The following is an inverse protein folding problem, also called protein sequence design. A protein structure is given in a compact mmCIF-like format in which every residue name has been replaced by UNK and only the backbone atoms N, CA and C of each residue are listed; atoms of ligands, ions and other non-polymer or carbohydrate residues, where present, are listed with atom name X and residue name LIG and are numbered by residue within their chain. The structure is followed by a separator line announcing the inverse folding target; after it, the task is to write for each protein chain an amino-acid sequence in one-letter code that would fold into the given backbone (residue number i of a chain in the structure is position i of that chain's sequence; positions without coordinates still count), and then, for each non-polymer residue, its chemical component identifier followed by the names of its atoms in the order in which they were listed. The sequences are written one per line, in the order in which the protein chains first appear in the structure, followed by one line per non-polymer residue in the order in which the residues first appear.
data_IF_884706482397
#
_entry.id   IF_884706482397
#
_cell.length_a   1.000
_cell.length_b   1.000
_cell.length_c   1.000
_cell.angle_alpha   90.00
_cell.angle_beta   90.00
_cell.angle_gamma   90.00
#
_symmetry.space_group_name_H-M   'P 1'
#
loop_
_entity.id
_entity.type
_entity.pdbx_description
1 polymer ?
#
# COMPACT_ATOMS: atom_id res chain seq x y z
N UNK A 1 14.58 -18.73 -0.89
CA UNK A 1 14.67 -17.97 0.26
C UNK A 1 14.75 -17.09 0.55
N UNK A 2 14.16 -16.28 1.66
CA UNK A 2 13.83 -16.33 2.84
C UNK A 2 13.28 -14.89 3.33
N UNK A 3 12.29 -14.39 2.79
CA UNK A 3 12.15 -13.03 3.64
C UNK A 3 10.29 -12.97 3.66
N UNK A 4 9.54 -13.52 3.43
CA UNK A 4 8.36 -13.63 3.99
C UNK A 4 8.03 -14.22 5.76
N UNK A 5 9.47 -14.18 5.94
CA UNK A 5 9.07 -14.41 8.09
C UNK A 5 9.77 -12.95 8.40
N UNK A 6 9.50 -11.95 7.81
CA UNK A 6 9.72 -10.37 8.59
C UNK A 6 8.67 -10.30 9.33
N UNK A 7 8.83 -10.41 10.63
CA UNK A 7 7.91 -9.88 11.82
C UNK A 7 8.27 -8.60 11.97
N UNK A 8 7.11 -7.73 11.56
CA UNK A 8 6.60 -6.17 12.10
C UNK A 8 5.59 -6.10 13.10
N UNK A 9 6.33 -4.73 13.50
CA UNK A 9 4.70 -4.22 14.93
C UNK A 9 4.09 -3.70 14.16
N UNK A 10 2.53 -4.36 14.23
CA UNK A 10 2.12 -3.17 13.38
C UNK A 10 2.24 -1.53 13.82
N UNK A 11 1.60 -0.79 13.26
CA UNK A 11 1.91 1.40 13.37
C UNK A 11 0.55 1.30 14.23
N UNK A 12 -0.46 0.91 14.16
CA UNK A 12 -1.83 0.92 14.62
C UNK A 12 -2.15 -0.46 15.45
N UNK A 13 -1.34 -1.20 16.38
CA UNK A 13 -1.89 -1.92 16.74
C UNK A 13 -3.34 -2.52 16.69
N UNK A 14 -3.91 -1.41 17.76
CA UNK A 14 -5.30 -1.36 17.99
C UNK A 14 -6.44 -1.24 17.23
N UNK A 15 -6.26 -0.23 16.02
CA UNK A 15 -6.95 -0.80 14.92
C UNK A 15 -7.48 -1.88 14.57
N UNK A 16 -8.95 -2.21 14.33
CA UNK A 16 -9.25 -3.88 13.97
C UNK A 16 -9.00 -3.97 12.63
N UNK A 17 -8.50 -4.97 12.13
CA UNK A 17 -8.89 -5.50 10.66
C UNK A 17 -9.64 -6.19 9.94
N UNK A 18 -9.96 -5.39 8.79
CA UNK A 18 -11.18 -6.62 7.80
C UNK A 18 -11.17 -7.93 8.11
N UNK A 19 -11.83 -8.46 8.25
CA UNK A 19 -12.17 -10.32 8.11
C UNK A 19 -11.28 -10.86 6.87
N UNK A 20 -11.43 -10.72 5.80
CA UNK A 20 -10.71 -10.62 4.36
C UNK A 20 -10.47 -9.36 3.52
N UNK A 21 -9.75 -9.65 2.43
CA UNK A 21 -9.04 -8.69 1.99
C UNK A 21 -9.67 -8.65 0.62
N UNK A 22 -10.42 -7.48 0.15
CA UNK A 22 -10.90 -7.78 -1.16
C UNK A 22 -10.08 -8.20 -2.46
N UNK A 23 -10.38 -8.93 -3.52
CA UNK A 23 -9.29 -8.77 -4.97
C UNK A 23 -10.86 -9.10 -5.67
N UNK A 24 -10.55 -8.34 -6.50
CA UNK A 24 -11.30 -8.50 -7.61
C UNK A 24 -11.67 -9.31 -8.66
N UNK A 25 -12.73 -9.66 -8.96
CA UNK A 25 -12.84 -10.64 -10.12
C UNK A 25 -12.80 -11.87 -9.36
N UNK A 26 -12.36 -12.21 -8.24
CA UNK A 26 -12.01 -13.71 -7.13
C UNK A 26 -13.16 -13.82 -6.32
N UNK A 27 -14.68 -13.12 -6.72
CA UNK A 27 -15.55 -13.62 -5.79
C UNK A 27 -15.44 -13.35 -4.55
N UNK A 28 -14.60 -12.54 -3.72
CA UNK A 28 -14.71 -11.99 -2.66
C UNK A 28 -15.91 -10.85 -2.40
N UNK A 29 -16.81 -10.80 -1.48
CA UNK A 29 -17.65 -9.60 -1.74
C UNK A 29 -16.87 -7.86 -2.09
N UNK A 30 -17.63 -7.31 -2.25
CA UNK A 30 -16.88 -5.56 -2.30
C UNK A 30 -17.07 -5.16 -1.43
N UNK A 31 -15.88 -4.39 -0.44
CA UNK A 31 -16.02 -4.02 0.45
C UNK A 31 -17.15 -2.90 0.95
N UNK A 32 -17.62 -2.10 0.10
CA UNK A 32 -18.92 -1.08 -0.12
C UNK A 32 -19.84 -1.23 -0.54
N UNK A 33 -19.87 -2.18 -1.12
CA UNK A 33 -21.02 -2.27 -2.63
C UNK A 33 -21.68 -3.40 -2.04
N UNK A 34 -21.25 -4.58 -1.62
CA UNK A 34 -21.79 -6.20 -1.53
C UNK A 34 -22.48 -5.84 0.05
N UNK A 35 -23.77 -6.19 0.62
CA UNK A 35 -24.13 -6.42 1.93
C UNK A 35 -23.25 -6.89 2.84
N UNK A 36 -22.54 -8.14 2.09
CA UNK A 36 -21.48 -9.17 3.18
C UNK A 36 -20.50 -8.45 2.97
N UNK A 37 -19.75 -6.83 2.18
CA UNK A 37 -18.94 -6.35 2.48
C UNK A 37 -18.76 -5.91 3.56
N UNK A 38 -16.87 -6.24 4.19
CA UNK A 38 -16.56 -5.26 5.34
C UNK A 38 -16.57 -3.91 5.86
N UNK A 39 -16.96 -3.47 4.93
CA UNK A 39 -17.05 -1.92 4.87
C UNK A 39 -18.53 -1.45 4.73
N UNK A 40 -19.91 -2.47 4.40
CA UNK A 40 -20.87 -2.19 3.99
C UNK A 40 -21.68 -1.31 4.36
N UNK A 41 -22.77 -0.53 4.19
CA UNK A 41 -23.04 1.06 4.80
C UNK A 41 -22.12 1.83 6.26
N UNK A 42 -20.69 1.30 5.98
CA UNK A 42 -19.81 2.33 6.51
C UNK A 42 -19.05 3.51 5.86
N UNK A 43 -19.30 4.26 5.05
CA UNK A 43 -18.49 5.01 4.58
C UNK A 43 -17.34 5.54 5.38
N UNK A 44 -15.72 5.05 5.25
CA UNK A 44 -15.16 6.08 6.33
C UNK A 44 -14.90 7.58 5.60
N UNK A 45 -14.64 8.36 6.86
CA UNK A 45 -14.27 9.46 7.04
C UNK A 45 -13.54 9.94 6.36
N UNK A 46 -13.44 11.18 5.44
CA UNK A 46 -12.45 11.56 4.68
C UNK A 46 -11.37 11.89 5.09
N UNK A 47 -9.96 11.09 4.67
CA UNK A 47 -8.32 11.27 5.31
C UNK A 47 -8.34 12.79 5.56
N UNK A 48 -7.96 13.38 6.53
CA UNK A 48 -7.06 14.38 6.48
C UNK A 48 -5.64 14.59 5.68
N UNK A 49 -5.32 15.11 4.41
CA UNK A 49 -4.00 16.07 4.12
C UNK A 49 -2.93 15.26 4.83
N UNK A 50 -1.70 14.22 4.24
CA UNK A 50 -1.08 13.92 4.22
C UNK A 50 0.13 15.22 4.22
N UNK A 51 0.87 15.87 5.39
CA UNK A 51 2.11 16.64 5.28
C UNK A 51 3.52 15.73 5.30
N UNK A 52 4.17 16.18 4.53
CA UNK A 52 5.37 15.56 4.96
C UNK A 52 5.97 15.67 6.32
N UNK A 53 6.51 16.12 6.68
CA UNK A 53 7.15 17.06 8.58
C UNK A 53 6.41 16.26 9.40
N UNK A 54 4.58 15.80 9.15
CA UNK A 54 3.61 15.02 10.22
C UNK A 54 3.61 14.07 9.91
N UNK A 55 4.11 13.37 8.55
CA UNK A 55 3.44 11.73 8.52
C UNK A 55 3.23 11.28 9.35
N UNK A 56 3.44 10.86 10.59
CA UNK A 56 3.53 10.16 11.66
C UNK A 56 2.30 10.32 12.51
N UNK A 57 1.83 11.09 12.37
CA UNK A 57 0.33 11.37 12.81
C UNK A 57 -1.00 11.42 11.96
N UNK A 58 -0.37 11.00 10.59
CA UNK A 58 -1.43 10.61 9.53
C UNK A 58 -2.14 9.32 10.02
N UNK A 59 -3.17 8.79 10.86
CA UNK A 59 -3.61 7.65 10.91
C UNK A 59 -3.72 6.94 9.78
N UNK A 60 -4.56 7.31 8.40
CA UNK A 60 -4.41 7.13 6.97
C UNK A 60 -3.43 6.51 6.50
N UNK A 61 -2.70 7.44 6.85
CA UNK A 61 -1.13 6.69 6.06
C UNK A 61 -0.62 5.86 6.80
N UNK A 62 -0.77 5.87 8.02
CA UNK A 62 0.14 4.73 9.09
C UNK A 62 -1.02 2.86 9.21
N UNK A 63 -2.43 3.75 8.93
CA UNK A 63 -3.28 2.34 8.42
C UNK A 63 -3.17 1.56 7.25
N UNK A 64 -2.81 2.44 6.05
CA UNK A 64 -2.55 1.58 5.07
C UNK A 64 -1.26 1.07 4.87
N UNK A 65 -0.30 1.39 5.03
CA UNK A 65 1.67 0.69 6.11
C UNK A 65 1.14 -0.28 5.98
N UNK A 66 0.19 -0.50 7.00
CA UNK A 66 -0.42 -1.64 8.28
C UNK A 66 -1.16 -2.65 7.38
N UNK A 67 -1.63 -2.48 6.49
CA UNK A 67 -2.85 -2.89 5.24
C UNK A 67 -1.47 -3.58 4.59
N UNK A 68 -0.78 -3.02 3.87
CA UNK A 68 0.06 -3.11 2.77
C UNK A 68 1.27 -4.38 3.17
N UNK A 69 1.86 -4.07 4.85
CA UNK A 69 2.22 -4.94 5.44
C UNK A 69 2.23 -6.94 5.22
N UNK A 70 0.32 -6.23 5.92
CA UNK A 70 -0.11 -7.77 5.63
C UNK A 70 -0.62 -8.04 5.25
N UNK A 71 -0.74 -7.99 3.42
CA UNK A 71 -0.95 -8.32 2.74
C UNK A 71 -2.69 -7.87 2.24
N UNK A 72 -3.19 -6.93 2.63
CA UNK A 72 -4.15 -6.72 2.60
C UNK A 72 -4.45 -5.08 1.37
N UNK A 73 -4.09 -5.77 0.27
CA UNK A 73 -3.65 -4.68 -0.37
C UNK A 73 -4.64 -3.76 -1.43
N UNK A 74 -5.63 -4.19 -1.58
CA UNK A 74 -6.47 -3.24 -1.88
C UNK A 74 -7.39 -2.69 -0.43
N UNK A 75 -7.11 -2.94 -0.02
CA UNK A 75 -7.70 -1.68 1.86
C UNK A 75 -6.32 -0.96 2.08
N UNK A 76 -5.41 -1.26 1.31
CA UNK A 76 -4.07 -0.09 1.27
C UNK A 76 -3.96 0.74 -0.11
N UNK A 77 -4.18 0.29 -0.90
CA UNK A 77 -4.58 0.89 -2.20
C UNK A 77 -6.05 1.99 -2.07
N UNK A 78 -7.14 1.55 -1.77
CA UNK A 78 -8.31 2.25 -1.56
C UNK A 78 -8.02 3.58 -0.46
N UNK A 79 -6.88 3.14 0.76
CA UNK A 79 -7.00 3.92 1.81
C UNK A 79 -5.78 5.47 1.18
N UNK A 80 -4.81 4.96 0.84
CA UNK A 80 -4.11 5.52 0.08
C UNK A 80 -4.49 6.57 -0.96
N UNK A 81 -5.23 5.98 -2.30
CA UNK A 81 -5.94 6.45 -2.70
C UNK A 81 -6.77 7.93 -2.79
N UNK A 82 -7.41 7.25 -1.44
CA UNK A 82 -8.44 8.39 -0.49
C UNK A 82 -7.63 9.67 0.08
N UNK A 83 -6.63 9.44 0.71
CA UNK A 83 -5.12 9.99 0.91
C UNK A 83 -4.94 11.00 0.04
N UNK A 84 -4.45 10.29 -1.20
CA UNK A 84 -3.96 11.13 -2.34
C UNK A 84 -4.96 12.43 -3.16
N UNK A 85 -6.00 11.98 -2.92
CA UNK A 85 -7.34 12.98 -3.54
C UNK A 85 -6.97 14.11 -2.35
N UNK A 86 -6.81 13.60 -0.91
CA UNK A 86 -7.02 14.96 -0.07
C UNK A 86 -5.98 15.85 0.10
N UNK A 87 -4.67 15.04 -0.43
CA UNK A 87 -3.34 15.95 -0.42
C UNK A 87 -2.86 16.59 -1.29
N UNK A 88 -3.86 16.51 -2.36
CA UNK A 88 -3.70 17.27 -4.02
C UNK A 88 -2.43 16.61 -4.53
N UNK A 89 -3.37 16.30 -5.88
CA UNK A 89 -3.12 15.36 -6.66
C UNK A 89 -1.53 15.35 -7.17
N UNK A 90 -1.13 16.32 -7.98
CA UNK A 90 -0.36 17.58 -8.75
C UNK A 90 1.09 17.85 -7.14
N UNK A 91 0.73 17.79 -6.08
CA UNK A 91 1.57 18.63 -4.65
C UNK A 91 2.50 17.23 -4.79
N UNK A 92 3.76 17.22 -4.20
CA UNK A 92 5.15 16.50 -3.92
C UNK A 92 4.62 14.90 -3.44
N UNK A 93 3.48 15.10 -2.44
CA UNK A 93 3.14 14.36 -1.56
C UNK A 93 1.89 13.76 -2.34
N UNK A 94 1.15 14.21 -2.94
CA UNK A 94 0.79 13.63 -3.75
C UNK A 94 0.97 12.70 -4.60
N UNK A 95 2.02 12.99 -5.66
CA UNK A 95 3.08 12.25 -6.16
C UNK A 95 3.49 11.22 -5.19
N UNK A 96 3.86 11.20 -4.30
CA UNK A 96 4.73 10.34 -3.50
C UNK A 96 3.36 8.94 -3.02
N UNK A 97 2.30 9.85 -2.76
CA UNK A 97 1.23 8.81 -2.60
C UNK A 97 0.56 8.02 -3.79
N UNK A 98 0.73 8.74 -5.10
CA UNK A 98 0.64 7.50 -6.18
C UNK A 98 1.19 6.54 -6.36
N UNK A 99 3.32 7.07 -6.11
CA UNK A 99 4.07 5.84 -5.94
C UNK A 99 3.63 4.77 -5.27
N UNK A 100 3.30 4.92 -4.11
CA UNK A 100 2.42 4.03 -2.98
C UNK A 100 0.94 3.06 -3.44
N UNK A 101 0.30 4.22 -3.87
CA UNK A 101 -1.31 4.02 -4.79
C UNK A 101 -0.74 2.42 -6.08
N UNK A 102 0.21 2.97 -6.76
CA UNK A 102 0.55 2.04 -8.09
C UNK A 102 1.31 0.92 -7.26
N UNK A 103 2.27 1.00 -6.01
CA UNK A 103 2.66 -0.31 -6.04
C UNK A 103 1.59 -1.54 -5.09
N UNK A 104 0.72 -0.79 -4.35
CA UNK A 104 -0.45 -1.42 -4.29
C UNK A 104 -1.18 -2.35 -4.70
N UNK A 105 -1.59 -1.68 -6.09
CA UNK A 105 -2.12 -2.11 -7.00
C UNK A 105 -1.32 -3.34 -8.14
N UNK A 106 0.32 -2.88 -7.94
CA UNK A 106 0.74 -4.18 -7.77
C UNK A 106 0.79 -5.31 -7.41
N UNK A 107 0.37 -5.71 -5.97
CA UNK A 107 0.02 -6.19 -5.19
C UNK A 107 -1.03 -7.18 -5.51
N UNK A 108 -2.31 -6.14 -5.29
CA UNK A 108 -3.86 -6.64 -6.03
C UNK A 108 -3.54 -7.13 -7.72
N UNK A 109 -2.62 -7.12 -8.18
CA UNK A 109 -2.34 -7.61 -9.53
C UNK A 109 -1.71 -9.16 -9.07
N UNK A 110 -0.70 -9.19 -8.13
CA UNK A 110 -0.61 -10.36 -7.84
C UNK A 110 -1.45 -11.21 -7.65
N UNK A 111 -2.74 -10.77 -6.46
CA UNK A 111 -3.86 -11.92 -6.08
C UNK A 111 -4.91 -11.86 -7.23
N UNK A 112 -5.21 -11.27 -8.22
CA UNK A 112 -5.55 -11.80 -9.59
C UNK A 112 -4.75 -12.21 -10.01
N UNK A 113 -3.44 -12.80 -10.11
CA UNK A 113 -2.60 -13.49 -11.02
C UNK A 113 -2.23 -13.09 -12.43
N UNK A 114 -2.30 -11.44 -12.22
CA UNK A 114 -2.07 -10.78 -13.69
C UNK A 114 -0.64 -10.37 -13.71
N UNK A 115 0.47 -11.00 -13.81
CA UNK A 115 1.40 -10.87 -13.90
C UNK A 115 2.23 -9.68 -15.21
N UNK A 116 1.97 -9.29 -16.13
CA UNK A 116 1.50 -8.37 -16.79
C UNK A 116 1.29 -6.95 -15.81
N UNK A 117 -0.26 -6.96 -15.11
CA UNK A 117 -0.75 -6.03 -14.40
C UNK A 117 0.61 -5.46 -13.01
N UNK A 118 1.06 -6.71 -12.65
CA UNK A 118 2.44 -6.68 -11.63
C UNK A 118 3.38 -5.96 -12.35
N UNK A 119 3.85 -6.09 -13.38
CA UNK A 119 5.13 -5.34 -13.81
C UNK A 119 4.87 -4.31 -14.47
N UNK A 120 3.57 -3.59 -14.84
CA UNK A 120 3.23 -2.83 -15.19
C UNK A 120 3.21 -1.00 -13.75
N UNK A 121 2.42 -1.90 -12.75
CA UNK A 121 2.37 -1.29 -12.08
C UNK A 121 3.04 -1.11 -11.24
N UNK A 122 4.20 -2.21 -10.84
CA UNK A 122 5.40 -1.72 -9.97
C UNK A 122 6.22 -0.72 -10.74
N UNK A 123 6.45 -1.22 -11.99
CA UNK A 123 7.46 -0.43 -12.89
C UNK A 123 7.07 1.15 -12.87
N UNK A 124 5.69 1.83 -12.65
CA UNK A 124 5.28 2.71 -12.82
C UNK A 124 5.31 3.56 -11.50
N UNK A 125 5.41 2.57 -10.55
CA UNK A 125 5.56 3.20 -9.08
C UNK A 125 7.31 3.46 -8.59
N UNK A 126 8.11 2.73 -9.17
CA UNK A 126 9.51 3.08 -9.32
C UNK A 126 9.79 4.22 -10.10
N UNK A 127 9.06 4.83 -10.80
CA UNK A 127 9.84 5.72 -11.88
C UNK A 127 8.87 6.94 -11.25
N UNK A 128 7.55 7.10 -10.67
CA UNK A 128 7.23 7.58 -9.47
C UNK A 128 7.90 8.53 -8.40
N UNK A 129 8.39 6.93 -7.90
CA UNK A 129 9.33 7.42 -6.64
C UNK A 129 10.99 7.71 -6.92
N UNK A 130 10.96 7.73 -8.56
CA UNK A 130 12.23 8.20 -8.70
C UNK A 130 12.72 9.48 -9.10
N UNK A 131 10.88 10.12 -9.71
CA UNK A 131 10.60 11.86 -9.78
C UNK A 131 10.57 12.63 -8.60
N UNK A 132 9.97 12.01 -7.69
CA UNK A 132 9.99 12.38 -6.62
C UNK A 132 11.16 12.72 -5.45
N UNK A 133 11.87 11.66 -5.54
CA UNK A 133 13.09 11.47 -4.48
C UNK A 133 14.15 12.99 -5.54
N UNK A 134 13.79 12.97 -6.82
CA UNK A 134 14.72 13.93 -8.05
C UNK A 134 14.40 15.30 -7.45
N UNK A 135 13.11 15.47 -7.57
CA UNK A 135 12.28 16.71 -6.47
C UNK A 135 12.88 17.32 -5.05
N UNK A 136 12.40 16.40 -4.23
CA UNK A 136 12.64 16.70 -3.11
C UNK A 136 14.04 16.75 -2.68
N UNK A 137 15.47 16.29 -3.40
CA UNK A 137 16.35 16.54 -2.85
C UNK A 137 16.81 15.73 -1.62
N UNK A 138 15.84 14.71 -0.81
CA UNK A 138 15.76 13.95 0.20
C UNK A 138 16.03 12.17 -0.12
N UNK A 139 17.12 12.07 0.86
CA UNK A 139 16.95 10.32 1.04
C UNK A 139 15.50 9.54 1.41
N UNK A 140 14.77 10.54 2.23
CA UNK A 140 13.46 9.94 2.94
C UNK A 140 12.31 10.72 2.19
N UNK A 141 10.87 10.33 2.52
CA UNK A 141 10.21 11.40 1.95
C UNK A 141 8.91 10.74 2.95
N UNK A 142 8.12 11.00 4.53
CA UNK A 142 7.59 10.75 4.86
C UNK A 142 7.54 9.52 5.75
N UNK A 143 8.78 9.42 6.29
CA UNK A 143 9.35 8.05 6.78
C UNK A 143 10.38 7.17 6.21
N UNK A 144 9.89 7.54 4.56
CA UNK A 144 9.99 5.58 3.75
C UNK A 144 11.15 6.36 2.70
N UNK A 145 12.29 5.73 2.71
CA UNK A 145 13.44 5.86 1.93
C UNK A 145 13.15 5.28 0.73
N UNK A 146 13.60 6.61 -0.16
CA UNK A 146 13.66 6.12 -2.01
C UNK A 146 14.19 5.01 -2.34
N UNK A 147 15.28 4.91 -1.91
CA UNK A 147 16.03 3.90 -2.43
C UNK A 147 15.53 2.08 -1.73
N UNK A 148 15.14 2.47 -1.02
CA UNK A 148 13.88 1.39 -0.57
C UNK A 148 12.65 1.30 -1.23
N UNK A 149 12.15 2.40 -1.32
CA UNK A 149 10.92 1.79 -2.10
C UNK A 149 11.40 1.65 -3.64
N UNK A 150 12.02 2.45 -4.31
CA UNK A 150 12.72 1.97 -5.85
C UNK A 150 12.83 0.23 -5.70
N UNK A 151 14.27 0.12 -5.10
CA UNK A 151 14.71 -1.48 -4.86
C UNK A 151 12.69 -2.28 -4.51
N UNK A 152 11.58 -1.80 -3.78
CA UNK A 152 10.81 -2.44 -3.51
C UNK A 152 9.77 -2.72 -5.15
N UNK A 153 9.91 -1.38 -5.61
CA UNK A 153 9.25 -1.64 -7.17
C UNK A 153 10.13 -2.20 -7.83
N UNK A 154 10.93 -2.49 -8.40
CA UNK A 154 12.05 -3.07 -9.51
C UNK A 154 11.83 -4.66 -8.84
N UNK A 155 12.17 -4.98 -7.02
CA UNK A 155 11.51 -6.60 -7.15
C UNK A 155 10.31 -7.18 -7.14
N UNK A 156 9.12 -6.12 -7.08
CA UNK A 156 7.75 -6.62 -7.44
C UNK A 156 7.90 -6.84 -8.44
N UNK A 157 8.61 -6.10 -9.38
CA UNK A 157 7.82 -6.41 -11.08
C UNK A 157 8.90 -7.83 -11.35
N UNK A 158 9.96 -7.90 -11.33
CA UNK A 158 10.83 -9.33 -11.44
C UNK A 158 10.57 -10.47 -10.58
N UNK A 159 10.11 -10.24 -9.33
CA UNK A 159 9.30 -11.69 -9.15
C UNK A 159 8.44 -12.41 -9.81
N UNK A 160 8.22 -13.58 -9.55
CA UNK A 160 7.49 -14.40 -9.83
C UNK A 160 6.63 -15.17 -9.02
N UNK A 161 5.66 -15.47 -8.82
CA UNK A 161 4.45 -15.47 -8.05
C UNK A 161 3.68 -16.60 -7.93
N UNK A 162 2.81 -17.32 -7.26
CA UNK A 162 2.30 -18.71 -6.99
C UNK A 162 1.55 -18.61 -7.65
N UNK A 163 0.58 -19.42 -8.19
CA UNK A 163 -0.80 -19.48 -8.72
C UNK A 163 -1.44 -19.82 -7.65
N UNK A 164 -2.77 -19.80 -8.02
CA UNK A 164 -4.04 -20.04 -7.08
C UNK A 164 -3.80 -20.04 -5.33
N UNK A 165 -3.46 -18.07 -5.26
CA UNK A 165 -3.82 -17.57 -4.02
C UNK A 165 -5.29 -17.68 -3.70
N UNK A 166 -5.31 -18.04 -2.14
CA UNK A 166 -6.59 -18.35 -1.16
C UNK A 166 -6.93 -16.68 -1.36
N UNK A 167 -8.25 -16.64 -1.76
CA UNK A 167 -9.26 -15.66 -1.91
C UNK A 167 -9.64 -15.18 -0.52
N UNK A 168 -9.80 -13.71 -0.62
CA UNK A 168 -10.05 -13.25 1.00
C UNK A 168 -8.76 -13.53 2.01
N UNK A 169 -8.00 -14.05 1.75
CA UNK A 169 -6.88 -14.25 3.19
C UNK A 169 -5.99 -13.03 2.95
N UNK A 170 -5.70 -12.73 3.99
CA UNK A 170 -4.17 -11.39 3.91
C UNK A 170 -2.97 -12.10 3.42
N UNK A 171 -2.62 -11.91 2.32
CA UNK A 171 -1.47 -12.55 2.03
C UNK A 171 -0.17 -11.46 2.05
N UNK A 172 0.73 -11.63 2.63
CA UNK A 172 2.23 -11.01 1.99
C UNK A 172 2.90 -11.29 0.71
N UNK A 173 2.54 -11.10 -0.25
CA UNK A 173 3.03 -11.72 -1.53
C UNK A 173 4.30 -11.01 -1.89
N UNK A 174 4.76 -9.96 -1.59
CA UNK A 174 6.15 -9.00 -1.40
C UNK A 174 7.08 -9.36 -0.19
N UNK A 175 8.26 -9.88 -0.93
CA UNK A 175 9.24 -10.03 0.04
C UNK A 175 10.10 -8.83 1.01
N UNK A 176 9.64 -7.81 1.06
CA UNK A 176 9.75 -6.54 1.60
C UNK A 176 8.29 -5.79 2.44
N UNK A 177 8.77 -4.94 2.96
CA UNK A 177 8.28 -4.35 4.37
C UNK A 177 8.38 -2.67 4.11
N UNK A 178 7.53 -2.06 3.62
CA UNK A 178 7.56 -0.65 3.94
C UNK A 178 7.41 -0.29 5.51
N UNK A 179 8.18 0.16 6.30
CA UNK A 179 8.43 0.65 7.41
C UNK A 179 9.09 2.00 7.29
N UNK A 180 8.44 2.96 8.08
CA UNK A 180 8.58 3.90 7.96
C UNK A 180 9.78 4.21 9.65
N UNK A 181 10.99 5.33 9.26
CA UNK A 181 11.61 5.73 10.13
C UNK A 181 11.47 7.44 10.47
N UNK A 182 11.42 7.55 11.90
CA UNK A 182 11.87 6.84 12.89
C UNK A 182 10.06 5.90 13.24
N UNK A 183 10.43 4.72 13.74
CA UNK A 183 8.95 4.26 14.34
C UNK A 183 8.18 5.24 14.54
N UNK A 184 6.82 5.43 14.71
CA UNK A 184 6.17 6.58 15.21
C UNK A 184 6.21 5.44 16.78
N UNK A 185 5.67 6.23 17.65
CA UNK A 185 5.35 5.77 18.96
C UNK A 185 3.96 5.85 18.91
N UNK A 186 3.35 4.54 19.05
CA UNK A 186 1.79 4.24 19.37
C UNK A 186 1.26 4.56 20.59
#
# INVERSE_FOLDING_TARGET
MAQSAAKFVRLLPATELPRYTHIPGRGTPHPYRDPRGHSYNRKPPQPRPLHEERWAENRSYLLALDFFNLGFYWEAHDEWDRLWRASGPDTTVGRFLKGLVKLAAAGIKVREESIHGVRRHAASAGEVFADVAAESDQDRFCGLEFTTLQFAADRAAQLVYPAELEPGRPLRVFPFLLLPEPIPLS
#
